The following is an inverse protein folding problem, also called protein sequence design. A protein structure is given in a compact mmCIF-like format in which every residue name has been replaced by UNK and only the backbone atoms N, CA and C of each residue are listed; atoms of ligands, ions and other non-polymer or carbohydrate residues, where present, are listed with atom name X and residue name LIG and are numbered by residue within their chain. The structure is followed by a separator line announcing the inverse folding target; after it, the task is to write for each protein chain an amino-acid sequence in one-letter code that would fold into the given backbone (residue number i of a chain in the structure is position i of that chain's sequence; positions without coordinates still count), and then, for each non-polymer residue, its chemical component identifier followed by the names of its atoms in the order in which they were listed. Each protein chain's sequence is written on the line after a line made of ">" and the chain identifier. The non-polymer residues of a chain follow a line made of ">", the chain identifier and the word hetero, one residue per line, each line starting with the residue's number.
data_IF_176967656111
#
_entry.id   IF_176967656111
#
_cell.length_a   1.000
_cell.length_b   1.000
_cell.length_c   1.000
_cell.angle_alpha   90.00
_cell.angle_beta   90.00
_cell.angle_gamma   90.00
#
_symmetry.space_group_name_H-M   'P 1'
#
loop_
_entity.id
_entity.type
_entity.pdbx_description
1 polymer ?
#
# COMPACT_ATOMS: atom_id res chain seq x y z
N UNK A 1 -16.77 19.99 -13.79
CA UNK A 1 -17.09 20.58 -14.93
C UNK A 1 -15.50 20.56 -16.00
N UNK A 2 -15.46 19.93 -16.78
CA UNK A 2 -14.31 19.13 -17.77
C UNK A 2 -14.97 20.12 -18.97
N UNK A 3 -13.83 20.95 -19.63
CA UNK A 3 -13.81 21.97 -20.57
C UNK A 3 -13.07 21.59 -21.63
N UNK A 4 -13.43 21.08 -22.79
CA UNK A 4 -12.05 21.15 -23.83
C UNK A 4 -11.54 22.42 -24.32
N UNK A 5 -10.16 21.96 -24.11
CA UNK A 5 -9.00 22.97 -24.55
C UNK A 5 -9.85 24.23 -25.73
N UNK A 6 -9.67 23.15 -26.93
CA UNK A 6 -10.27 24.03 -27.85
C UNK A 6 -11.68 24.89 -27.78
N UNK A 7 -12.72 24.49 -26.84
CA UNK A 7 -13.74 25.28 -26.24
C UNK A 7 -13.30 26.82 -25.50
N UNK A 8 -12.21 26.73 -24.56
CA UNK A 8 -11.90 27.04 -23.35
C UNK A 8 -10.94 29.01 -24.86
N UNK A 9 -10.58 28.18 -26.03
CA UNK A 9 -9.96 29.18 -26.40
C UNK A 9 -10.57 30.08 -27.55
N UNK A 10 -11.69 29.27 -28.05
CA UNK A 10 -12.84 29.51 -28.35
C UNK A 10 -13.73 30.62 -27.55
N UNK A 11 -13.63 30.68 -26.84
CA UNK A 11 -14.21 31.41 -25.76
C UNK A 11 -13.45 33.26 -25.12
N UNK A 12 -11.88 32.48 -25.04
CA UNK A 12 -10.76 33.40 -25.00
C UNK A 12 -11.16 34.58 -26.24
N UNK A 13 -10.86 33.94 -27.27
CA UNK A 13 -10.69 34.44 -28.92
C UNK A 13 -11.92 35.50 -29.08
N UNK A 14 -13.09 35.29 -28.52
CA UNK A 14 -14.04 36.02 -28.72
C UNK A 14 -14.71 37.08 -28.03
N UNK A 15 -13.77 36.80 -26.61
CA UNK A 15 -13.81 37.90 -25.67
C UNK A 15 -12.88 38.81 -26.25
N UNK A 16 -11.71 38.83 -26.45
CA UNK A 16 -10.83 39.97 -26.96
C UNK A 16 -11.56 40.56 -28.23
N UNK A 17 -12.76 40.19 -28.62
CA UNK A 17 -13.19 41.00 -30.11
C UNK A 17 -14.75 41.85 -29.51
N UNK A 18 -14.82 41.29 -28.95
CA UNK A 18 -16.73 41.67 -28.33
C UNK A 18 -16.63 41.43 -26.71
N UNK A 19 -17.45 42.65 -26.39
CA UNK A 19 -17.78 42.61 -24.62
C UNK A 19 -18.93 42.95 -24.52
N UNK A 20 -19.80 41.59 -24.44
CA UNK A 20 -21.43 41.77 -24.21
C UNK A 20 -21.87 40.60 -23.40
N UNK A 21 -23.10 40.29 -22.87
CA UNK A 21 -23.02 39.42 -21.66
C UNK A 21 -23.11 38.46 -21.61
N UNK A 22 -23.41 37.48 -23.24
CA UNK A 22 -22.28 36.19 -24.02
C UNK A 22 -21.42 35.90 -23.22
N UNK A 23 -20.42 36.89 -23.99
CA UNK A 23 -18.89 36.87 -23.66
C UNK A 23 -18.36 36.96 -22.16
N UNK A 24 -18.96 37.87 -21.15
CA UNK A 24 -18.82 37.57 -19.88
C UNK A 24 -19.26 36.24 -19.26
N UNK A 25 -20.60 35.60 -20.01
CA UNK A 25 -20.96 34.15 -19.38
C UNK A 25 -19.76 33.13 -19.85
N UNK A 26 -19.10 33.38 -20.88
CA UNK A 26 -18.12 32.49 -21.93
C UNK A 26 -17.05 32.56 -20.50
N UNK A 27 -16.54 33.76 -20.37
CA UNK A 27 -15.59 34.01 -19.41
C UNK A 27 -15.73 33.47 -17.85
N UNK A 28 -17.00 33.89 -17.60
CA UNK A 28 -17.25 33.38 -16.01
C UNK A 28 -17.02 31.79 -16.24
N UNK A 29 -17.46 31.15 -17.19
CA UNK A 29 -17.35 29.24 -17.13
C UNK A 29 -15.88 29.13 -17.33
N UNK A 30 -15.04 29.71 -18.28
CA UNK A 30 -14.16 29.56 -17.94
C UNK A 30 -12.49 29.72 -16.74
N UNK A 31 -13.28 31.29 -15.93
CA UNK A 31 -13.01 31.04 -14.38
C UNK A 31 -13.12 30.38 -13.86
N UNK A 32 -14.37 30.03 -13.68
CA UNK A 32 -15.16 28.67 -12.95
C UNK A 32 -14.09 27.39 -13.58
N UNK A 33 -13.95 27.30 -14.34
CA UNK A 33 -12.78 25.99 -14.78
C UNK A 33 -11.84 26.16 -14.43
N UNK A 34 -10.44 27.29 -14.39
CA UNK A 34 -9.36 27.07 -13.66
C UNK A 34 -9.62 27.20 -12.58
N UNK A 35 -10.46 28.19 -11.73
CA UNK A 35 -10.62 27.90 -10.10
C UNK A 35 -10.52 26.36 -9.98
N UNK A 36 -11.34 25.57 -10.33
CA UNK A 36 -12.05 23.77 -10.35
C UNK A 36 -10.21 23.23 -10.32
N UNK A 37 -9.72 23.72 -11.67
CA UNK A 37 -8.32 22.72 -11.84
C UNK A 37 -7.26 23.24 -10.94
N UNK A 38 -6.89 24.51 -10.79
CA UNK A 38 -6.63 25.25 -9.60
C UNK A 38 -6.19 24.60 -8.13
N UNK A 39 -8.14 24.30 -7.99
CA UNK A 39 -7.95 23.51 -6.29
C UNK A 39 -7.91 22.17 -6.37
N UNK A 40 -8.10 21.50 -7.61
CA UNK A 40 -8.26 19.77 -7.63
C UNK A 40 -6.49 19.88 -7.55
N UNK A 41 -5.53 20.43 -7.82
CA UNK A 41 -4.45 20.02 -8.03
C UNK A 41 -3.72 20.18 -6.81
N UNK A 42 -4.32 21.28 -5.88
CA UNK A 42 -3.78 21.67 -4.56
C UNK A 42 -4.67 20.18 -3.32
N UNK A 43 -6.43 19.80 -3.81
CA UNK A 43 -6.44 18.80 -3.32
C UNK A 43 -5.83 17.58 -3.73
N UNK A 44 -5.64 17.27 -4.95
CA UNK A 44 -4.72 15.81 -5.02
C UNK A 44 -3.38 15.46 -4.10
N UNK A 45 -2.72 16.71 -3.91
CA UNK A 45 -1.27 17.23 -3.73
C UNK A 45 -1.32 16.75 -2.11
N UNK A 46 -2.55 17.40 -1.22
CA UNK A 46 -2.76 16.79 0.10
C UNK A 46 -3.27 15.85 0.26
N UNK A 47 -4.18 14.92 -0.52
CA UNK A 47 -4.66 14.00 -0.57
C UNK A 47 -3.63 12.63 -0.50
N UNK A 48 -3.04 12.92 -2.21
CA UNK A 48 -1.39 11.79 -2.37
C UNK A 48 -0.64 11.91 -1.37
N UNK A 49 -0.85 12.94 -0.09
CA UNK A 49 0.61 13.29 0.75
C UNK A 49 1.79 13.56 0.15
N UNK A 50 1.88 13.97 -1.53
CA UNK A 50 3.13 13.90 -2.26
C UNK A 50 4.41 15.18 -1.56
N UNK A 51 3.98 16.22 -0.91
CA UNK A 51 5.03 16.90 -0.19
C UNK A 51 5.33 16.16 0.46
N UNK A 52 4.96 15.66 1.88
CA UNK A 52 5.59 14.74 2.75
C UNK A 52 6.43 13.41 2.30
N UNK A 53 5.78 12.73 1.19
CA UNK A 53 6.53 11.81 0.14
C UNK A 53 7.93 12.40 -0.09
N UNK A 54 8.04 13.26 -0.40
CA UNK A 54 9.38 13.71 -1.30
C UNK A 54 10.28 14.42 -0.50
N UNK A 55 9.61 14.73 1.05
CA UNK A 55 10.35 15.58 1.80
C UNK A 55 11.41 14.12 2.68
N UNK A 56 10.61 12.95 3.08
CA UNK A 56 11.36 11.78 3.42
C UNK A 56 12.07 11.24 2.51
N UNK A 57 11.81 10.88 1.21
CA UNK A 57 12.83 10.88 0.31
C UNK A 57 14.09 11.87 0.36
N UNK A 58 13.93 13.30 0.39
CA UNK A 58 14.97 13.77 0.33
C UNK A 58 15.86 13.64 1.29
N UNK A 59 15.03 13.83 2.98
CA UNK A 59 15.67 13.67 4.36
C UNK A 59 16.28 12.42 4.37
N UNK A 60 16.17 11.06 3.78
CA UNK A 60 16.93 9.56 3.57
C UNK A 60 18.19 9.97 3.06
N UNK A 61 18.00 10.87 1.56
CA UNK A 61 19.43 10.90 0.57
C UNK A 61 20.16 12.30 0.63
N UNK A 62 19.79 12.98 1.72
CA UNK A 62 20.61 14.18 2.35
C UNK A 62 20.73 14.97 1.15
N UNK A 63 19.40 15.67 0.20
CA UNK A 63 19.32 16.36 -0.65
C UNK A 63 18.33 16.86 -0.80
N UNK A 64 18.32 18.40 -1.53
CA UNK A 64 16.92 19.11 -1.38
C UNK A 64 15.54 18.54 -1.83
N UNK A 65 14.87 19.09 -1.73
CA UNK A 65 13.21 18.57 -2.12
C UNK A 65 12.71 18.91 -3.31
N UNK A 66 13.70 19.89 -3.90
CA UNK A 66 13.48 20.23 -5.34
C UNK A 66 14.39 18.89 -5.95
N UNK A 67 15.44 18.45 -5.47
CA UNK A 67 16.32 17.18 -6.15
C UNK A 67 15.31 16.01 -5.90
N UNK A 68 14.96 16.15 -4.77
CA UNK A 68 13.63 14.83 -4.60
C UNK A 68 12.71 15.06 -5.36
N UNK A 69 12.41 15.87 -5.95
CA UNK A 69 11.11 15.72 -7.41
C UNK A 69 11.71 15.67 -8.56
N UNK A 70 13.08 16.79 -8.88
CA UNK A 70 13.47 16.37 -10.41
C UNK A 70 14.40 15.24 -10.75
N UNK A 71 14.88 14.78 -9.69
CA UNK A 71 15.93 13.56 -10.00
C UNK A 71 15.20 12.35 -9.78
N UNK A 72 15.83 11.28 -10.51
CA UNK A 72 15.62 9.72 -10.58
C UNK A 72 16.47 9.08 -9.44
N UNK A 73 15.64 8.11 -8.87
CA UNK A 73 15.99 7.72 -7.74
C UNK A 73 17.12 6.98 -7.46
N UNK A 74 18.44 6.52 -8.65
CA UNK A 74 19.18 6.00 -8.47
C UNK A 74 20.44 6.91 -7.96
N UNK A 75 20.02 8.75 -8.78
CA UNK A 75 20.88 9.40 -8.17
C UNK A 75 20.82 9.76 -6.58
N UNK A 76 19.72 9.29 -6.32
CA UNK A 76 18.95 9.43 -4.57
C UNK A 76 20.04 8.35 -3.78
N UNK A 77 20.22 7.31 -4.62
CA UNK A 77 20.66 6.31 -3.87
C UNK A 77 22.20 6.24 -3.85
N UNK A 78 22.56 6.82 -4.95
CA UNK A 78 24.26 7.07 -4.79
C UNK A 78 24.71 8.76 -4.23
N UNK A 79 23.48 9.45 -3.64
CA UNK A 79 23.94 10.59 -3.19
C UNK A 79 24.47 9.76 -1.58
N UNK A 80 22.94 9.35 -1.06
CA UNK A 80 22.73 8.43 0.46
C UNK A 80 23.97 7.57 0.27
N UNK A 81 25.06 6.50 -0.53
CA UNK A 81 25.79 5.74 -0.56
C UNK A 81 27.09 6.91 -0.35
N UNK A 82 27.29 7.69 -1.30
CA UNK A 82 28.06 8.87 -1.07
C UNK A 82 28.84 9.54 0.56
N UNK A 83 27.54 9.70 0.89
CA UNK A 83 27.60 10.26 2.17
C UNK A 83 27.91 9.12 3.41
N UNK A 84 27.29 7.99 2.87
CA UNK A 84 27.87 6.81 4.12
C UNK A 84 29.46 6.10 3.99
N UNK A 85 30.03 6.19 2.59
CA UNK A 85 31.07 6.32 2.34
C UNK A 85 32.20 7.23 3.10
N UNK A 86 31.34 8.46 2.85
CA UNK A 86 31.92 10.13 3.57
C UNK A 86 32.25 9.55 4.86
N UNK A 87 30.81 9.32 5.72
CA UNK A 87 30.95 8.89 6.84
C UNK A 87 32.78 8.08 7.52
N UNK A 88 32.20 6.79 6.34
CA UNK A 88 33.17 5.80 6.46
C UNK A 88 34.97 6.19 6.83
N UNK A 89 34.93 6.78 5.49
CA UNK A 89 36.49 7.75 4.98
C UNK A 89 36.93 6.47 4.13
N UNK A 90 35.76 5.93 3.38
CA UNK A 90 36.10 5.28 2.26
C UNK A 90 36.47 5.90 1.28
N UNK A 91 36.81 5.83 -0.31
CA UNK A 91 36.68 6.30 -1.41
C UNK A 91 36.23 5.62 -1.96
N UNK A 92 35.23 6.06 -3.15
CA UNK A 92 34.73 5.19 -3.60
C UNK A 92 35.76 5.52 -5.17
N UNK A 93 35.88 4.83 -6.20
CA UNK A 93 36.32 4.84 -7.74
C UNK A 93 35.24 5.13 -8.28
N UNK A 94 35.81 6.01 -9.24
CA UNK A 94 35.23 6.73 -9.97
C UNK A 94 35.30 5.94 -11.48
N UNK A 95 35.62 4.83 -11.37
CA UNK A 95 36.26 3.81 -13.00
C UNK A 95 34.65 2.71 -13.46
N UNK A 96 34.31 3.11 -14.35
CA UNK A 96 32.68 2.87 -14.96
C UNK A 96 33.17 1.77 -15.67
N UNK A 97 34.12 1.62 -15.99
CA UNK A 97 34.37 0.45 -17.48
C UNK A 97 34.02 -0.40 -16.97
N UNK A 98 32.80 -1.07 -16.78
CA UNK A 98 32.29 -2.60 -16.67
C UNK A 98 31.29 -2.79 -18.38
N UNK A 99 32.22 -3.72 -18.82
CA UNK A 99 31.47 -4.56 -20.31
C UNK A 99 30.99 -5.78 -19.81
N UNK A 100 30.22 -5.92 -18.92
CA UNK A 100 29.50 -7.02 -18.27
C UNK A 100 28.34 -6.64 -19.54
N UNK A 101 27.81 -7.54 -20.75
CA UNK A 101 26.53 -7.14 -21.06
C UNK A 101 25.74 -8.45 -20.84
N UNK A 102 26.11 -9.34 -20.29
CA UNK A 102 25.40 -10.38 -19.98
C UNK A 102 24.43 -10.30 -18.67
N UNK A 103 23.09 -10.28 -19.10
CA UNK A 103 21.63 -10.09 -18.00
C UNK A 103 22.07 -11.29 -16.71
N UNK A 104 21.83 -11.30 -15.80
CA UNK A 104 21.65 -12.12 -14.63
C UNK A 104 20.08 -12.75 -14.60
N UNK A 105 20.01 -14.15 -13.84
CA UNK A 105 18.76 -14.65 -14.21
C UNK A 105 17.61 -13.44 -13.30
N UNK A 106 16.43 -13.20 -14.04
CA UNK A 106 15.76 -12.60 -13.37
C UNK A 106 14.54 -12.95 -12.18
N UNK A 107 13.36 -12.75 -11.70
CA UNK A 107 12.85 -13.07 -10.57
C UNK A 107 12.00 -13.86 -11.04
N UNK A 108 11.52 -14.92 -10.26
CA UNK A 108 11.17 -16.28 -10.07
C UNK A 108 9.39 -16.27 -10.23
N UNK A 109 8.86 -16.45 -11.55
CA UNK A 109 7.46 -16.16 -11.42
C UNK A 109 6.82 -17.84 -11.93
N UNK A 110 5.66 -18.23 -10.70
CA UNK A 110 4.73 -19.07 -11.12
C UNK A 110 3.65 -18.56 -11.98
N UNK A 111 3.80 -19.71 -12.99
CA UNK A 111 2.75 -19.66 -14.01
C UNK A 111 0.96 -19.32 -13.52
N UNK A 112 0.20 -18.33 -13.90
CA UNK A 112 -0.68 -17.95 -13.54
C UNK A 112 -1.90 -19.34 -14.35
N UNK A 113 -2.71 -20.32 -13.02
CA UNK A 113 -3.74 -20.59 -13.33
C UNK A 113 -4.74 -19.91 -14.22
N UNK A 114 -4.82 -20.01 -15.61
CA UNK A 114 -5.55 -18.98 -16.16
C UNK A 114 -7.23 -19.36 -16.05
N UNK A 115 -7.89 -18.40 -15.72
CA UNK A 115 -9.64 -18.43 -15.51
C UNK A 115 -10.10 -17.27 -14.32
N UNK A 116 -11.49 -17.38 -14.81
CA UNK A 116 -11.74 -16.52 -13.21
C UNK A 116 -12.09 -17.59 -11.98
N UNK A 117 -11.47 -16.81 -10.98
CA UNK A 117 -11.64 -17.82 -9.76
C UNK A 117 -13.10 -17.15 -8.57
N UNK A 118 -14.11 -17.99 -9.12
CA UNK A 118 -15.60 -17.16 -8.78
C UNK A 118 -15.91 -17.39 -7.64
N UNK A 119 -14.82 -19.15 -6.79
CA UNK A 119 -15.32 -19.63 -5.86
C UNK A 119 -14.75 -19.21 -4.79
N UNK A 120 -13.52 -18.66 -4.37
CA UNK A 120 -12.81 -18.20 -3.35
C UNK A 120 -11.98 -16.88 -3.38
N UNK A 121 -12.11 -16.08 -2.06
CA UNK A 121 -11.44 -14.65 -2.70
C UNK A 121 -9.97 -15.09 -2.36
N UNK A 122 -9.04 -14.33 -3.20
CA UNK A 122 -7.72 -13.98 -3.38
C UNK A 122 -7.71 -12.58 -2.44
N UNK A 123 -7.76 -12.93 -1.71
CA UNK A 123 -7.35 -11.14 -0.27
C UNK A 123 -6.77 -11.28 0.77
N UNK A 124 -6.50 -10.68 1.17
CA UNK A 124 -5.06 -10.27 1.52
C UNK A 124 -4.78 -8.55 1.64
N UNK A 125 -5.14 -8.03 2.68
CA UNK A 125 -3.95 -6.65 3.15
C UNK A 125 -3.87 -6.67 4.85
N UNK A 126 -3.10 -6.08 5.43
CA UNK A 126 -2.17 -5.76 6.60
C UNK A 126 -1.22 -5.28 7.26
N UNK A 127 -0.61 -4.34 6.94
CA UNK A 127 0.54 -3.92 8.02
C UNK A 127 0.47 -2.53 8.09
N UNK A 128 1.56 -2.22 9.70
CA UNK A 128 0.64 -0.97 10.19
C UNK A 128 -0.49 -1.12 11.28
N UNK A 129 -0.05 -2.03 12.88
CA UNK A 129 -0.77 -2.10 13.57
C UNK A 129 -1.24 -0.91 14.32
N UNK A 130 -0.71 -0.20 15.86
CA UNK A 130 -1.48 0.46 16.20
C UNK A 130 -1.78 1.83 15.76
N UNK A 131 -1.35 2.90 15.15
CA UNK A 131 -2.12 3.92 14.05
C UNK A 131 -2.60 3.38 12.89
N UNK A 132 -2.63 2.34 12.60
CA UNK A 132 -3.96 2.29 11.42
C UNK A 132 -4.85 1.55 12.26
N UNK A 133 -4.90 0.77 13.60
CA UNK A 133 -5.89 0.33 13.79
C UNK A 133 -6.91 1.52 14.64
N UNK A 134 -5.68 2.56 14.98
CA UNK A 134 -6.61 3.24 15.67
C UNK A 134 -7.11 4.20 14.41
N UNK A 135 -6.82 4.34 13.34
CA UNK A 135 -7.47 5.33 12.77
C UNK A 135 -8.52 4.16 12.31
N UNK A 136 -8.31 2.79 11.86
CA UNK A 136 -9.23 1.96 11.28
C UNK A 136 -10.66 2.09 12.49
N UNK A 137 -10.39 2.05 13.30
CA UNK A 137 -11.65 2.17 14.27
C UNK A 137 -12.16 3.64 14.20
N UNK A 138 -11.45 4.93 14.07
CA UNK A 138 -12.00 6.09 14.06
C UNK A 138 -13.16 6.15 12.49
N UNK A 139 -12.33 5.31 11.86
CA UNK A 139 -13.11 5.44 9.89
C UNK A 139 -14.40 4.47 10.56
N UNK A 140 -14.53 3.22 11.56
CA UNK A 140 -15.88 2.72 11.50
C UNK A 140 -16.57 3.38 12.14
N UNK A 141 -16.06 4.10 13.64
CA UNK A 141 -17.46 4.86 14.17
C UNK A 141 -17.88 6.38 12.72
N UNK A 142 -17.09 6.99 11.67
CA UNK A 142 -17.39 7.68 11.07
C UNK A 142 -18.83 7.07 10.11
N UNK A 143 -17.98 6.13 9.14
CA UNK A 143 -19.08 4.94 8.61
C UNK A 143 -20.45 4.74 9.36
N UNK A 144 -20.04 4.84 10.40
CA UNK A 144 -21.83 4.38 11.41
C UNK A 144 -22.78 6.25 11.51
N UNK A 145 -22.14 6.99 11.81
CA UNK A 145 -22.19 8.64 12.11
C UNK A 145 -22.82 8.97 10.32
N UNK A 146 -22.25 8.55 9.43
CA UNK A 146 -22.59 8.80 8.21
C UNK A 146 -24.17 7.91 7.59
N UNK A 147 -24.71 7.40 8.53
CA UNK A 147 -25.69 5.98 8.68
C UNK A 147 -26.85 6.69 9.44
N UNK A 148 -26.38 8.09 10.38
CA UNK A 148 -27.35 8.52 11.06
C UNK A 148 -27.83 8.71 12.28
N UNK A 149 -26.31 7.53 13.07
CA UNK A 149 -26.46 7.62 14.24
C UNK A 149 -25.22 8.84 15.05
N UNK A 150 -25.67 8.56 16.14
CA UNK A 150 -25.01 10.03 16.95
C UNK A 150 -23.66 9.50 17.33
N UNK A 151 -22.96 10.37 17.50
CA UNK A 151 -21.52 9.80 17.96
C UNK A 151 -21.07 9.18 19.23
N UNK A 152 -22.42 9.06 20.39
CA UNK A 152 -22.48 7.87 21.13
C UNK A 152 -22.56 6.86 20.92
N UNK A 153 -23.96 6.71 20.13
CA UNK A 153 -24.40 4.99 19.53
C UNK A 153 -23.62 4.63 18.89
N UNK A 154 -22.90 5.10 17.89
CA UNK A 154 -21.66 4.70 16.85
C UNK A 154 -20.88 4.32 17.86
N UNK A 155 -20.08 4.99 18.61
CA UNK A 155 -18.95 4.08 19.59
C UNK A 155 -19.59 2.80 20.24
N UNK A 156 -20.69 3.43 21.05
CA UNK A 156 -21.05 2.15 22.18
C UNK A 156 -21.56 0.70 21.19
N UNK A 157 -22.32 0.54 19.54
CA UNK A 157 -22.20 -0.09 19.11
C UNK A 157 -21.06 -0.63 18.41
N UNK A 158 -19.62 -0.21 18.27
CA UNK A 158 -18.28 -0.54 17.87
C UNK A 158 -17.80 -1.31 19.73
N UNK A 159 -18.19 -0.60 20.42
CA UNK A 159 -17.37 -1.09 21.65
C UNK A 159 -18.40 -2.87 22.24
N UNK A 160 -19.12 -2.74 21.98
CA UNK A 160 -20.28 -4.23 22.43
C UNK A 160 -19.49 -5.31 21.04
N UNK A 161 -19.20 -5.08 19.63
CA UNK A 161 -18.30 -6.06 18.97
C UNK A 161 -17.14 -5.87 19.11
N UNK A 162 -16.25 -5.12 19.83
CA UNK A 162 -14.86 -5.36 20.16
C UNK A 162 -14.94 -6.27 21.35
N UNK A 163 -15.61 -6.12 22.41
CA UNK A 163 -15.65 -6.59 23.53
C UNK A 163 -15.74 -8.30 23.23
N UNK A 164 -16.88 -8.57 22.33
CA UNK A 164 -16.35 -10.20 21.54
C UNK A 164 -15.28 -11.09 21.33
N UNK A 165 -14.60 -9.88 21.15
CA UNK A 165 -13.04 -10.29 20.21
C UNK A 165 -11.73 -9.68 20.66
N UNK A 166 -11.81 -9.26 22.03
CA UNK A 166 -10.78 -9.28 23.41
C UNK A 166 -9.73 -8.29 23.15
N UNK A 167 -10.26 -7.31 21.79
CA UNK A 167 -9.07 -6.09 21.83
C UNK A 167 -8.78 -5.02 23.00
N UNK A 168 -8.86 -5.07 24.17
CA UNK A 168 -8.29 -4.29 25.12
C UNK A 168 -7.42 -3.04 25.25
N UNK A 169 -6.68 -2.79 23.72
CA UNK A 169 -6.12 -2.15 23.77
C UNK A 169 -6.81 -0.66 22.82
N UNK A 170 -7.54 -1.49 22.24
CA UNK A 170 -8.55 -0.46 21.26
C UNK A 170 -9.86 0.24 21.99
N UNK A 171 -10.28 -0.87 23.00
CA UNK A 171 -11.38 -0.68 23.79
C UNK A 171 -11.05 0.93 24.69
N UNK A 172 -9.69 1.24 25.20
CA UNK A 172 -9.10 2.17 25.92
C UNK A 172 -9.14 3.85 25.20
N UNK A 173 -8.85 3.12 23.80
CA UNK A 173 -8.98 4.78 22.90
C UNK A 173 -9.95 4.95 22.81
N UNK A 174 -11.32 4.62 22.49
CA UNK A 174 -12.89 4.59 22.16
C UNK A 174 -13.30 5.33 23.29
N UNK A 175 -13.29 4.74 24.42
CA UNK A 175 -13.89 5.25 25.82
C UNK A 175 -13.73 6.47 26.01
N UNK A 176 -12.52 7.57 25.27
CA UNK A 176 -12.26 8.71 25.70
C UNK A 176 -13.12 9.69 24.59
N UNK A 177 -13.76 9.29 24.04
CA UNK A 177 -14.51 9.85 23.23
C UNK A 177 -15.99 9.86 23.52
N UNK A 178 -16.42 9.40 24.11
CA UNK A 178 -18.23 9.10 24.75
C UNK A 178 -18.36 10.21 25.28
N UNK A 179 -17.64 11.13 25.53
CA UNK A 179 -18.76 12.36 26.16
C UNK A 179 -17.84 13.43 25.71
N UNK A 180 -17.10 13.42 24.30
CA UNK A 180 -16.91 14.70 23.43
C UNK A 180 -17.72 14.85 22.39
N UNK A 181 -17.83 16.52 22.09
CA UNK A 181 -18.70 16.85 21.09
C UNK A 181 -17.84 16.09 19.36
N UNK A 182 -18.41 16.37 18.51
CA UNK A 182 -18.32 15.58 17.34
C UNK A 182 -16.80 16.87 16.51
N UNK A 183 -17.12 17.71 16.64
CA UNK A 183 -15.90 18.61 16.79
C UNK A 183 -14.62 17.98 16.72
N UNK A 184 -14.43 17.93 18.29
CA UNK A 184 -13.41 17.37 18.92
C UNK A 184 -12.76 15.76 18.57
N UNK A 185 -13.76 14.96 17.99
CA UNK A 185 -13.90 13.92 17.58
C UNK A 185 -13.46 13.76 16.33
N UNK A 186 -13.49 14.63 15.56
CA UNK A 186 -12.88 15.14 14.09
C UNK A 186 -11.62 15.54 14.07
N UNK A 187 -11.11 16.68 14.60
CA UNK A 187 -10.00 17.16 14.87
C UNK A 187 -9.03 15.83 15.32
N UNK A 188 -9.36 15.12 16.23
CA UNK A 188 -8.48 13.97 16.99
C UNK A 188 -8.22 12.90 15.27
N UNK A 189 -9.01 13.18 14.71
CA UNK A 189 -9.05 11.86 13.60
C UNK A 189 -8.20 12.57 12.55
N UNK A 190 -8.29 14.18 12.14
CA UNK A 190 -7.12 14.55 11.22
C UNK A 190 -6.03 14.48 11.93
N UNK A 191 -6.03 14.76 13.14
CA UNK A 191 -4.46 14.33 13.76
C UNK A 191 -4.29 12.67 13.41
N UNK A 192 -5.01 12.03 13.74
CA UNK A 192 -4.19 10.71 13.73
C UNK A 192 -4.23 10.32 11.86
N UNK A 193 -4.96 10.81 11.24
CA UNK A 193 -4.86 10.66 10.07
C UNK A 193 -3.61 11.45 9.24
N UNK A 194 -3.24 12.29 10.24
CA UNK A 194 -2.09 13.50 9.80
C UNK A 194 -0.92 12.20 10.30
N UNK A 195 -0.94 11.66 11.45
CA UNK A 195 0.09 10.83 12.12
C UNK A 195 0.39 9.81 11.38
N UNK A 196 -0.41 9.03 10.50
CA UNK A 196 -0.66 8.20 9.87
C UNK A 196 0.25 8.35 8.69
N UNK A 197 -0.06 9.51 7.88
CA UNK A 197 0.21 9.94 6.38
C UNK A 197 1.84 10.14 6.51
N UNK A 198 2.52 10.54 7.96
CA UNK A 198 3.72 10.80 8.30
C UNK A 198 4.37 9.43 8.10
N UNK A 199 3.98 9.05 9.04
CA UNK A 199 4.19 7.62 9.28
C UNK A 199 4.05 6.32 8.07
N UNK A 200 3.66 6.28 7.21
CA UNK A 200 3.23 5.61 6.14
C UNK A 200 4.48 6.67 4.73
N UNK A 201 4.41 7.94 4.99
CA UNK A 201 5.37 8.01 3.92
C UNK A 201 6.90 8.09 4.36
N UNK A 202 7.31 8.04 5.33
CA UNK A 202 8.89 7.36 6.03
C UNK A 202 9.09 5.46 5.78
N UNK A 203 7.59 4.98 5.93
CA UNK A 203 8.16 4.04 5.74
C UNK A 203 7.99 3.57 4.15
N UNK A 204 7.19 3.89 3.06
CA UNK A 204 7.43 4.34 1.78
C UNK A 204 8.78 4.61 0.96
N UNK A 205 9.76 5.63 1.83
CA UNK A 205 10.45 6.27 1.55
C UNK A 205 11.64 4.93 1.62
N UNK A 206 11.91 4.32 2.55
CA UNK A 206 12.48 3.63 3.35
C UNK A 206 12.47 2.16 2.18
N UNK A 207 10.96 1.80 1.83
CA UNK A 207 11.15 0.35 0.74
C UNK A 207 11.35 1.07 -0.92
N UNK A 208 11.20 2.25 -1.05
CA UNK A 208 11.64 2.87 -2.22
C UNK A 208 12.93 3.17 -2.70
N UNK A 209 13.74 3.30 -1.34
CA UNK A 209 15.27 3.47 -1.13
C UNK A 209 15.64 1.82 -1.14
N UNK A 210 15.26 0.88 -0.72
CA UNK A 210 15.76 -0.67 -0.60
C UNK A 210 15.27 -1.08 -1.66
N UNK A 211 14.31 -0.86 -2.42
CA UNK A 211 14.25 -1.77 -3.77
C UNK A 211 15.18 -1.15 -4.91
N UNK A 212 15.70 0.26 -4.78
CA UNK A 212 16.14 1.41 -5.46
C UNK A 212 18.09 1.08 -5.09
N UNK A 213 18.31 0.45 -4.13
CA UNK A 213 19.61 -0.44 -3.73
C UNK A 213 19.52 -1.29 -4.71
N UNK A 214 18.83 -2.26 -4.85
CA UNK A 214 18.88 -3.64 -5.36
C UNK A 214 19.10 -3.15 -7.40
N UNK A 215 18.34 -2.01 -8.02
CA UNK A 215 18.18 -1.63 -8.82
C UNK A 215 19.69 -1.10 -9.18
N UNK A 216 20.44 -0.18 -8.29
CA UNK A 216 21.28 0.36 -8.72
C UNK A 216 22.77 -0.28 -8.79
N UNK A 217 22.65 -1.25 -7.79
CA UNK A 217 23.55 -2.20 -7.76
C UNK A 217 23.81 -2.94 -8.83
N UNK A 218 22.43 -3.29 -9.19
CA UNK A 218 22.36 -4.35 -11.06
C UNK A 218 23.00 -3.22 -12.33
N UNK A 219 23.27 -1.98 -11.93
CA UNK A 219 23.28 -1.09 -13.45
C UNK A 219 24.54 -0.57 -13.52
N UNK A 220 24.93 -1.35 -14.66
CA UNK A 220 26.44 -1.55 -14.91
C UNK A 220 26.80 0.08 -15.34
N UNK A 221 26.06 1.23 -15.14
CA UNK A 221 26.34 2.83 -15.08
C UNK A 221 26.83 3.47 -14.12
N UNK A 222 26.37 2.43 -12.60
CA UNK A 222 26.27 2.97 -11.53
C UNK A 222 27.70 2.81 -10.95
N UNK A 223 28.11 3.92 -10.05
CA UNK A 223 29.32 3.94 -9.39
C UNK A 223 29.76 2.39 -8.22
N UNK A 224 28.26 2.30 -7.80
CA UNK A 224 27.79 1.26 -6.95
C UNK A 224 27.77 -0.42 -7.53
N UNK A 225 27.71 0.00 -8.98
CA UNK A 225 27.82 -1.51 -9.47
C UNK A 225 28.11 -2.91 -8.90
N UNK A 226 27.68 -3.84 -8.16
CA UNK A 226 27.94 -4.98 -8.18
C UNK A 226 26.91 -6.45 -8.32
N UNK A 227 27.26 -6.51 -9.18
CA UNK A 227 26.56 -7.84 -9.88
C UNK A 227 26.47 -8.78 -8.88
N UNK A 228 27.36 -9.47 -8.24
CA UNK A 228 27.67 -10.37 -7.41
C UNK A 228 25.93 -10.63 -6.08
N UNK A 229 26.15 -8.97 -5.94
CA UNK A 229 25.12 -8.42 -4.58
C UNK A 229 23.96 -8.97 -5.38
N UNK A 230 23.35 -8.40 -6.44
CA UNK A 230 22.27 -8.24 -6.92
C UNK A 230 21.45 -9.76 -7.69
N UNK A 231 22.80 -10.43 -8.09
CA UNK A 231 22.92 -12.33 -8.18
C UNK A 231 22.45 -12.97 -7.41
N UNK A 232 23.13 -12.38 -5.72
CA UNK A 232 23.16 -13.08 -4.59
C UNK A 232 21.95 -13.13 -4.42
N UNK A 233 21.12 -12.04 -4.11
CA UNK A 233 19.69 -11.16 -3.87
C UNK A 233 18.83 -12.44 -4.44
N UNK A 234 19.17 -11.69 -6.02
CA UNK A 234 18.04 -12.56 -6.86
C UNK A 234 17.90 -14.54 -6.50
N UNK A 235 18.57 -15.08 -6.25
CA UNK A 235 19.06 -16.54 -6.37
C UNK A 235 18.39 -16.67 -5.11
N UNK A 236 18.42 -15.84 -4.09
CA UNK A 236 17.79 -16.43 -2.90
C UNK A 236 16.84 -16.02 -2.92
N UNK A 237 15.96 -14.90 -3.23
CA UNK A 237 14.78 -14.64 -3.32
C UNK A 237 13.69 -15.85 -3.89
N UNK A 238 14.89 -16.52 -5.14
CA UNK A 238 14.01 -17.40 -6.09
C UNK A 238 13.88 -18.75 -5.05
N UNK A 239 14.95 -18.91 -4.34
CA UNK A 239 15.50 -20.34 -3.40
C UNK A 239 14.35 -20.13 -2.44
N UNK A 240 13.76 -19.07 -1.70
CA UNK A 240 12.98 -18.88 -0.47
C UNK A 240 11.74 -19.13 -1.38
N UNK A 241 11.22 -18.17 -2.26
CA UNK A 241 9.86 -18.39 -3.02
C UNK A 241 9.74 -19.65 -3.86
N UNK A 242 10.35 -20.62 -3.74
CA UNK A 242 10.37 -21.99 -4.12
C UNK A 242 9.85 -22.87 -3.16
N UNK A 243 10.97 -22.58 -2.04
CA UNK A 243 11.15 -23.55 -0.70
C UNK A 243 9.46 -23.44 0.05
N UNK A 244 8.70 -22.14 0.18
CA UNK A 244 7.86 -21.70 0.88
C UNK A 244 6.79 -21.64 -0.44
N UNK A 245 6.37 -21.75 -1.39
CA UNK A 245 5.57 -22.68 -2.18
C UNK A 245 5.64 -24.05 -2.22
N UNK A 246 6.70 -24.74 -2.32
CA UNK A 246 6.78 -26.46 -1.82
C UNK A 246 6.13 -26.52 -0.24
N UNK A 247 6.26 -26.05 0.86
CA UNK A 247 5.92 -25.75 2.07
C UNK A 247 4.20 -25.70 2.35
N UNK A 248 4.17 -25.06 1.57
CA UNK A 248 2.37 -24.28 1.12
C UNK A 248 1.59 -25.25 0.36
N UNK A 249 2.02 -26.01 -0.24
CA UNK A 249 1.37 -27.04 -1.25
C UNK A 249 1.65 -28.57 -0.65
N UNK A 250 2.70 -28.79 0.58
CA UNK A 250 2.70 -30.26 1.37
C UNK A 250 1.31 -29.83 2.83
N UNK A 251 0.77 -28.36 2.80
CA UNK A 251 -0.32 -28.00 3.79
C UNK A 251 -1.58 -28.29 2.84
N UNK A 252 -1.23 -28.42 1.91
CA UNK A 252 -2.61 -29.20 0.97
C UNK A 252 -3.18 -27.28 0.65
N UNK A 253 -2.31 -26.22 0.49
CA UNK A 253 -3.11 -25.19 -0.51
C UNK A 253 -2.52 -25.32 -1.81
N UNK A 254 -3.45 -24.78 -2.37
CA UNK A 254 -2.99 -24.44 -4.07
C UNK A 254 -2.76 -23.42 -4.49
N UNK A 255 -1.69 -23.23 -4.99
CA UNK A 255 -0.77 -21.79 -5.67
C UNK A 255 -1.60 -21.45 -7.01
N UNK A 256 -2.09 -20.39 -7.26
CA UNK A 256 -2.42 -20.22 -7.95
C UNK A 256 -1.56 -19.23 -9.06
N UNK A 257 -0.67 -18.31 -8.60
CA UNK A 257 -0.32 -17.63 -9.17
C UNK A 257 1.46 -17.60 -8.22
N UNK A 258 2.09 -17.02 -8.60
CA UNK A 258 3.41 -16.23 -7.58
C UNK A 258 4.01 -15.33 -8.20
N UNK A 259 4.62 -14.64 -7.58
CA UNK A 259 5.01 -12.94 -8.14
C UNK A 259 6.67 -12.69 -6.95
N UNK A 260 8.00 -13.12 -7.25
CA UNK A 260 8.76 -12.61 -7.08
C UNK A 260 9.18 -12.90 -5.21
N UNK A 261 8.12 -12.33 -4.43
CA UNK A 261 7.86 -12.59 -3.24
C UNK A 261 6.48 -12.94 -2.41
N UNK A 262 5.28 -12.69 -3.69
CA UNK A 262 4.41 -13.46 -3.35
C UNK A 262 3.69 -14.62 -4.01
N UNK A 263 2.80 -15.03 -3.00
CA UNK A 263 1.95 -16.54 -3.68
C UNK A 263 0.32 -16.43 -3.48
N UNK A 264 -0.54 -16.42 -4.06
CA UNK A 264 -1.72 -16.51 -4.72
C UNK A 264 -1.79 -17.84 -4.04
N UNK A 265 -2.81 -18.02 -3.47
CA UNK A 265 -3.14 -19.03 -2.45
C UNK A 265 -4.18 -19.47 -1.98
N UNK A 266 -4.95 -20.68 -2.49
CA UNK A 266 -6.25 -20.93 -2.22
C UNK A 266 -6.45 -22.24 -0.64
N UNK A 267 -7.22 -22.10 -0.29
CA UNK A 267 -7.78 -23.03 1.10
C UNK A 267 -8.57 -24.07 0.12
N UNK A 268 -8.39 -25.37 1.16
CA UNK A 268 -8.77 -26.26 0.84
C UNK A 268 -10.26 -26.39 0.81
N UNK A 269 -10.81 -26.71 -0.38
CA UNK A 269 -12.11 -26.76 -0.65
C UNK A 269 -13.08 -27.17 0.78
N UNK A 270 -12.49 -28.73 1.18
CA UNK A 270 -12.99 -29.11 2.81
C UNK A 270 -13.68 -27.90 4.21
N UNK A 271 -12.55 -26.38 3.63
CA UNK A 271 -13.12 -25.69 4.55
C UNK A 271 -14.16 -25.04 4.43
N UNK A 272 -14.22 -24.95 2.93
CA UNK A 272 -15.92 -24.11 2.69
C UNK A 272 -16.83 -25.00 2.92
N UNK A 273 -16.70 -26.37 3.19
CA UNK A 273 -18.08 -27.27 2.57
C UNK A 273 -18.84 -26.95 3.32
N UNK A 274 -19.29 -26.54 4.70
CA UNK A 274 -20.25 -26.10 5.29
C UNK A 274 -20.68 -24.86 5.14
N UNK A 275 -20.01 -23.75 4.40
CA UNK A 275 -20.51 -22.79 3.75
C UNK A 275 -21.37 -22.87 2.78
N UNK A 276 -20.64 -23.70 2.19
CA UNK A 276 -21.64 -23.92 0.51
C UNK A 276 -23.11 -24.68 0.78
N UNK A 277 -23.04 -25.99 2.24
CA UNK A 277 -24.02 -26.95 1.81
C UNK A 277 -25.40 -25.41 2.58
N UNK A 278 -24.51 -24.62 3.39
CA UNK A 278 -25.68 -23.09 3.95
C UNK A 278 -26.14 -22.44 2.60
N UNK A 279 -25.36 -22.14 1.65
CA UNK A 279 -25.96 -21.55 0.58
C UNK A 279 -25.96 -22.36 -0.42
N UNK A 280 -26.34 -23.31 -0.76
CA UNK A 280 -26.88 -24.54 -1.94
C UNK A 280 -28.90 -24.69 -1.17
N UNK A 281 -28.99 -25.50 0.39
CA UNK A 281 -29.87 -24.81 0.50
C UNK A 281 -30.73 -24.14 0.05
N UNK A 282 -31.96 -23.95 -0.24
CA UNK A 282 -32.81 -22.92 -1.06
C UNK A 282 -33.49 -22.26 -0.14
N UNK A 283 -32.94 -22.31 1.72
CA UNK A 283 -33.79 -21.04 2.58
C UNK A 283 -32.27 -20.68 3.24
N UNK A 284 -31.19 -21.18 2.38
CA UNK A 284 -29.79 -20.82 3.12
C UNK A 284 -29.12 -19.24 3.11
N UNK A 285 -27.83 -19.10 3.79
CA UNK A 285 -27.36 -17.72 4.09
C UNK A 285 -27.28 -16.67 2.41
N UNK A 286 -27.66 -15.65 2.67
CA UNK A 286 -27.90 -14.74 1.48
C UNK A 286 -26.07 -15.14 0.53
N UNK A 287 -26.06 -14.31 -0.61
CA UNK A 287 -24.94 -14.31 -1.35
C UNK A 287 -24.00 -13.68 -0.88
N UNK A 288 -24.02 -12.38 0.07
CA UNK A 288 -23.53 -11.93 0.79
C UNK A 288 -22.94 -12.18 1.67
N UNK A 289 -23.70 -13.06 2.88
CA UNK A 289 -23.10 -13.78 3.95
C UNK A 289 -22.37 -14.82 3.30
N UNK A 290 -22.87 -15.07 2.72
CA UNK A 290 -22.04 -16.44 1.91
C UNK A 290 -20.53 -16.05 1.53
N UNK A 291 -20.52 -14.96 0.86
CA UNK A 291 -18.90 -14.31 0.56
C UNK A 291 -18.01 -13.87 1.89
N UNK A 292 -19.25 -13.05 2.70
CA UNK A 292 -18.40 -13.24 3.79
C UNK A 292 -17.87 -14.56 4.54
N UNK A 293 -18.59 -15.25 5.34
CA UNK A 293 -18.29 -16.02 5.56
C UNK A 293 -16.62 -16.72 5.27
N UNK A 294 -16.72 -17.23 3.65
CA UNK A 294 -16.13 -17.39 2.39
C UNK A 294 -14.37 -16.49 2.92
N UNK A 295 -14.92 -15.26 3.52
CA UNK A 295 -13.79 -14.49 3.34
C UNK A 295 -12.98 -14.98 4.84
N UNK A 296 -13.71 -15.07 6.14
CA UNK A 296 -13.59 -15.28 7.27
C UNK A 296 -12.93 -16.54 7.74
N UNK A 297 -13.43 -17.54 7.15
CA UNK A 297 -12.91 -18.73 6.70
C UNK A 297 -11.42 -18.69 5.99
N UNK A 298 -11.06 -18.34 4.97
CA UNK A 298 -10.24 -17.78 4.78
C UNK A 298 -8.78 -17.30 5.20
N UNK A 299 -9.37 -16.23 5.96
CA UNK A 299 -8.32 -15.52 6.63
C UNK A 299 -8.08 -16.48 7.95
N UNK A 300 -8.95 -16.90 8.64
CA UNK A 300 -8.41 -17.77 9.55
C UNK A 300 -7.31 -18.77 9.44
N UNK A 301 -7.66 -19.60 8.20
CA UNK A 301 -6.71 -20.90 7.72
C UNK A 301 -5.48 -19.76 7.35
N UNK A 302 -5.38 -19.29 6.80
CA UNK A 302 -4.25 -18.78 6.30
C UNK A 302 -3.24 -17.55 7.23
N UNK A 303 -4.14 -17.11 8.46
CA UNK A 303 -3.27 -16.87 9.74
C UNK A 303 -2.22 -18.16 10.30
N UNK A 304 -3.19 -19.42 10.29
CA UNK A 304 -2.45 -20.31 10.68
C UNK A 304 -1.05 -20.75 9.82
N UNK A 305 -1.73 -20.75 8.29
CA UNK A 305 -0.70 -21.03 7.88
C UNK A 305 0.35 -19.97 7.87
N UNK A 306 0.20 -18.50 8.12
CA UNK A 306 1.23 -17.90 8.66
C UNK A 306 2.26 -17.92 9.60
N UNK A 307 1.57 -18.77 10.43
CA UNK A 307 2.34 -18.80 12.00
C UNK A 307 3.47 -20.49 11.47
N UNK A 308 3.08 -21.31 10.90
CA UNK A 308 3.71 -22.49 10.13
C UNK A 308 4.48 -21.80 9.13
N UNK A 309 4.95 -21.08 8.15
CA UNK A 309 5.65 -20.64 7.42
C UNK A 309 6.94 -19.76 8.03
N UNK A 310 6.49 -19.11 9.27
CA UNK A 310 7.35 -18.28 9.63
C UNK A 310 8.17 -18.80 10.42
N UNK A 311 7.35 -19.90 11.51
CA UNK A 311 8.26 -21.13 12.42
C UNK A 311 9.23 -21.63 10.97
N UNK A 312 8.87 -22.09 9.93
CA UNK A 312 9.41 -23.21 9.27
C UNK A 312 10.53 -22.07 8.93
N UNK A 313 10.58 -20.75 8.22
CA UNK A 313 11.68 -19.86 7.94
C UNK A 313 12.06 -19.27 8.59
N UNK A 314 12.03 -19.42 9.92
CA UNK A 314 13.20 -19.06 11.31
C UNK A 314 13.76 -20.45 11.54
N UNK A 315 13.44 -21.62 11.01
CA UNK A 315 13.94 -22.88 11.27
C UNK A 315 15.34 -23.17 10.43
N UNK A 316 15.00 -22.98 8.78
CA UNK A 316 15.50 -22.35 7.71
C UNK A 316 16.93 -21.34 7.67
N UNK A 317 16.34 -20.29 7.93
CA UNK A 317 16.95 -19.13 7.60
C UNK A 317 17.85 -18.70 9.01
N UNK A 318 17.70 -19.13 10.11
CA UNK A 318 18.01 -18.80 11.60
C UNK A 318 17.38 -17.57 11.94
N UNK A 319 16.63 -16.92 11.48
CA UNK A 319 16.44 -15.52 11.55
C UNK A 319 14.92 -15.10 11.49
N UNK A 320 14.61 -14.17 11.92
CA UNK A 320 13.23 -13.58 11.92
C UNK A 320 12.93 -12.40 11.09
N UNK A 321 13.91 -12.40 10.23
CA UNK A 321 13.66 -11.34 9.28
C UNK A 321 12.64 -11.20 7.74
N UNK A 322 12.92 -12.50 7.49
CA UNK A 322 12.19 -13.06 6.45
C UNK A 322 10.93 -13.79 6.92
N UNK A 323 9.44 -13.01 6.78
CA UNK A 323 8.76 -13.83 7.50
C UNK A 323 7.16 -13.96 6.14
N UNK A 324 6.25 -14.58 6.41
CA UNK A 324 5.24 -14.24 5.62
C UNK A 324 4.41 -13.17 6.57
N UNK A 325 3.95 -12.04 5.67
CA UNK A 325 3.44 -11.36 5.39
C UNK A 325 2.17 -12.41 4.80
N UNK A 326 0.44 -12.39 5.64
CA UNK A 326 -0.24 -12.43 4.37
C UNK A 326 -0.75 -11.04 4.30
N UNK A 327 -1.20 -11.03 2.75
CA UNK A 327 -1.62 -9.80 2.44
C UNK A 327 -3.04 -9.69 3.83
#
# INVERSE_FOLDING_TARGET
>A
MDMPFHRMFKYYGRALRETNATTAEQMHEVAKYCMIDALSCQRLMVKRNVINEYREVANIAFISLSDAHYFAIGMKVSNLLSVSVWWERVLTSTISERTETESFPDAYIFPPIKGLENKHPVEIKKHLAPVKEKKKVIELVIGLMDKDLSLSEAIEHILAKLKEKNHASLNKNLYHFINKEKHEFMAEYDSVCFEYSCLDAGQNAIKVYMNSFYGTAGNSKSLFFLRVLTGGITSTGQRNIKLVADFVKSKGFQIKYGDTDSLYLVCLEKCFQKCDELYDYGNGISKDEYWSQMVEISMGEIEKLRDDVNDFLKADNKSLYLKMAYE
#
